data_IF_643605360663
#
_entry.id   IF_643605360663
#
_cell.length_a   1.000
_cell.length_b   1.000
_cell.length_c   1.000
_cell.angle_alpha   90.00
_cell.angle_beta   90.00
_cell.angle_gamma   90.00
#
_symmetry.space_group_name_H-M   'P 1'
#
loop_
_entity.id
_entity.type
_entity.pdbx_description
1 polymer ?
#
# COMPACT_ATOMS: atom_id res chain seq x y z
N UNK A 1 -7.54 -28.99 -14.70
CA UNK A 1 -7.05 -29.94 -15.97
C UNK A 1 -5.90 -29.68 -17.03
N UNK A 2 -5.15 -30.03 -17.06
CA UNK A 2 -3.89 -29.40 -18.17
C UNK A 2 -2.64 -28.90 -16.93
N UNK A 3 -2.45 -29.85 -16.20
CA UNK A 3 -1.32 -29.10 -15.34
C UNK A 3 -1.93 -28.16 -14.31
N UNK A 4 -2.88 -27.20 -14.38
CA UNK A 4 -3.30 -25.93 -13.78
C UNK A 4 -2.86 -26.48 -12.31
N UNK A 5 -3.14 -27.34 -11.73
CA UNK A 5 -3.36 -27.79 -10.10
C UNK A 5 -2.19 -27.19 -9.04
N UNK A 6 -0.80 -27.47 -10.41
CA UNK A 6 0.02 -26.65 -10.01
C UNK A 6 0.29 -25.37 -8.93
N UNK A 7 -0.71 -24.59 -9.47
CA UNK A 7 -0.49 -22.63 -9.56
C UNK A 7 -2.36 -22.61 -9.27
N UNK A 8 -3.33 -22.92 -9.57
CA UNK A 8 -4.87 -23.01 -9.73
C UNK A 8 -5.44 -23.53 -8.82
N UNK A 9 -6.22 -22.79 -7.83
CA UNK A 9 -6.91 -23.53 -6.55
C UNK A 9 -8.06 -24.12 -7.77
N UNK A 10 -9.00 -25.14 -6.92
CA UNK A 10 -10.18 -26.35 -7.45
C UNK A 10 -11.35 -24.95 -6.98
N UNK A 11 -12.33 -24.42 -7.80
CA UNK A 11 -13.60 -23.61 -7.74
C UNK A 11 -13.71 -23.90 -6.20
N UNK A 12 -14.10 -22.62 -5.85
CA UNK A 12 -14.52 -22.53 -4.31
C UNK A 12 -15.48 -21.24 -4.50
N UNK A 13 -16.13 -20.95 -3.41
CA UNK A 13 -16.86 -19.41 -3.41
C UNK A 13 -16.23 -18.43 -3.21
N UNK A 14 -14.94 -18.53 -3.06
CA UNK A 14 -13.57 -16.92 -3.33
C UNK A 14 -13.63 -16.90 -4.70
N UNK A 15 -13.94 -17.89 -6.17
CA UNK A 15 -13.79 -17.55 -6.91
C UNK A 15 -15.08 -16.66 -7.53
N UNK A 16 -15.94 -16.36 -6.85
CA UNK A 16 -17.05 -15.34 -7.43
C UNK A 16 -17.19 -13.78 -6.54
N UNK A 17 -15.83 -13.58 -5.40
CA UNK A 17 -15.35 -12.89 -4.70
C UNK A 17 -14.03 -11.95 -5.25
N UNK A 18 -14.29 -10.70 -5.34
CA UNK A 18 -13.24 -9.89 -5.59
C UNK A 18 -12.67 -9.42 -4.39
N UNK A 19 -11.15 -9.84 -3.73
CA UNK A 19 -10.59 -9.61 -2.45
C UNK A 19 -10.17 -8.04 -2.77
N UNK A 20 -9.99 -7.09 -1.48
CA UNK A 20 -10.16 -5.99 -1.53
C UNK A 20 -9.09 -5.41 -0.22
N UNK A 21 -8.14 -4.44 0.15
CA UNK A 21 -8.10 -4.28 1.29
C UNK A 21 -8.22 -3.21 1.72
N UNK A 22 -8.53 -2.76 2.95
CA UNK A 22 -8.57 -1.42 3.71
C UNK A 22 -7.39 -1.20 4.98
N UNK A 23 -7.27 0.03 4.33
CA UNK A 23 -6.13 0.47 5.13
C UNK A 23 -5.73 1.84 5.58
N UNK A 24 -5.60 2.26 6.91
CA UNK A 24 -6.19 3.07 7.85
C UNK A 24 -4.96 3.61 8.44
N UNK A 25 -5.04 4.72 8.87
CA UNK A 25 -3.66 5.05 9.95
C UNK A 25 -4.19 6.41 10.59
N UNK A 26 -4.19 6.18 12.04
CA UNK A 26 -3.87 7.37 12.56
C UNK A 26 -3.31 8.58 12.24
N UNK A 27 -3.52 9.78 12.76
CA UNK A 27 -2.18 10.91 12.71
C UNK A 27 -1.38 10.74 13.41
N UNK A 28 -1.60 9.83 14.70
CA UNK A 28 0.00 9.77 15.03
C UNK A 28 0.93 9.05 14.71
N UNK A 29 0.11 7.75 13.74
CA UNK A 29 0.59 6.51 13.00
C UNK A 29 1.27 6.74 11.87
N UNK A 30 0.97 7.84 10.85
CA UNK A 30 0.95 8.42 10.07
C UNK A 30 2.34 9.60 9.95
N UNK A 31 2.76 10.10 11.44
CA UNK A 31 3.59 11.26 11.86
C UNK A 31 4.73 9.95 12.19
N UNK A 32 4.42 8.78 12.81
CA UNK A 32 5.34 8.17 13.16
C UNK A 32 6.14 7.32 12.00
N UNK A 33 5.20 7.21 10.65
CA UNK A 33 5.78 6.33 9.99
C UNK A 33 6.12 7.55 8.25
N UNK A 34 5.80 8.78 8.54
CA UNK A 34 6.43 9.48 7.40
C UNK A 34 7.80 9.74 7.02
N UNK A 35 9.08 9.80 8.16
CA UNK A 35 10.08 9.43 7.72
C UNK A 35 10.69 8.60 7.07
N UNK A 36 10.25 7.15 7.05
CA UNK A 36 10.48 6.39 6.15
C UNK A 36 9.98 6.29 4.71
N UNK A 37 8.96 7.31 4.98
CA UNK A 37 7.61 6.63 3.68
C UNK A 37 8.34 8.26 2.94
N UNK A 38 8.80 9.12 3.31
CA UNK A 38 10.02 9.99 3.00
C UNK A 38 11.35 9.68 2.04
N UNK A 39 11.95 8.73 3.00
CA UNK A 39 13.50 8.54 1.82
C UNK A 39 13.14 7.54 0.94
N UNK A 40 11.73 6.84 1.18
CA UNK A 40 11.46 5.27 0.28
C UNK A 40 11.15 6.36 -1.34
N UNK A 41 10.43 7.56 -0.93
CA UNK A 41 10.02 8.31 -1.94
C UNK A 41 10.80 9.02 -2.88
N UNK A 42 11.80 9.44 -2.14
CA UNK A 42 13.31 10.07 -2.53
C UNK A 42 14.06 9.14 -3.32
N UNK A 43 14.02 7.92 -2.67
CA UNK A 43 15.04 7.03 -3.62
C UNK A 43 14.38 6.77 -4.42
N UNK A 44 13.09 6.68 -4.84
CA UNK A 44 12.12 5.91 -6.19
C UNK A 44 12.08 7.02 -7.28
N UNK A 45 12.43 8.29 -6.76
CA UNK A 45 12.22 9.85 -7.62
C UNK A 45 10.92 9.94 -7.52
N UNK A 46 9.46 9.61 -6.42
CA UNK A 46 8.35 9.82 -5.95
C UNK A 46 8.01 11.19 -5.20
N UNK A 47 8.11 11.98 -5.93
CA UNK A 47 8.79 13.37 -5.26
C UNK A 47 6.97 13.69 -4.62
N UNK A 48 5.92 13.40 -5.57
CA UNK A 48 4.70 13.73 -5.29
C UNK A 48 4.23 12.83 -4.18
N UNK A 49 4.58 11.76 -4.05
CA UNK A 49 4.09 10.76 -3.25
C UNK A 49 4.27 11.22 -1.84
N UNK A 50 6.14 11.34 -1.63
CA UNK A 50 6.38 11.93 -0.51
C UNK A 50 5.81 13.43 0.26
N UNK A 51 5.37 13.91 -0.53
CA UNK A 51 5.35 15.42 -0.04
C UNK A 51 3.57 15.22 0.11
N UNK A 52 3.15 13.95 -0.44
CA UNK A 52 1.33 14.01 -0.07
C UNK A 52 1.70 13.69 1.36
N UNK A 53 2.28 12.71 2.11
CA UNK A 53 2.11 12.55 3.68
C UNK A 53 3.01 13.23 4.14
N UNK A 54 4.07 14.32 4.27
CA UNK A 54 4.61 15.37 4.66
C UNK A 54 3.20 16.82 4.97
N UNK A 55 3.03 16.72 3.86
CA UNK A 55 1.10 17.88 4.11
C UNK A 55 0.66 17.68 5.19
N UNK A 56 0.35 16.09 5.20
CA UNK A 56 -0.43 15.70 5.87
C UNK A 56 -0.09 15.80 6.94
N UNK A 57 1.28 15.56 7.52
CA UNK A 57 2.34 15.91 9.03
C UNK A 57 2.56 17.09 9.00
N UNK A 58 2.20 18.59 8.16
CA UNK A 58 2.06 19.73 8.86
C UNK A 58 3.59 20.37 8.34
N UNK A 59 4.24 19.44 7.66
CA UNK A 59 5.91 19.76 7.24
C UNK A 59 5.34 20.85 6.09
N UNK A 60 6.31 21.50 5.90
CA UNK A 60 6.58 22.96 5.06
C UNK A 60 7.08 22.06 3.95
N UNK A 61 6.56 21.78 2.49
CA UNK A 61 7.25 20.79 1.29
C UNK A 61 7.92 22.11 0.49
#
# INVERSE_FOLDING_TARGET
TGGTARWASGLSSNSFLRSSSRIEYSAERLEEIEPAIAVMAAKEGLTAHGQSVQIRCGKKV
#
